data_IF_103757979469
#
_entry.id   IF_103757979469
#
_cell.length_a   1.000
_cell.length_b   1.000
_cell.length_c   1.000
_cell.angle_alpha   90.00
_cell.angle_beta   90.00
_cell.angle_gamma   90.00
#
_symmetry.space_group_name_H-M   'P 1'
#
loop_
_entity.id
_entity.type
_entity.pdbx_description
1 polymer ?
#
# COMPACT_ATOMS: atom_id res chain seq x y z
N UNK A 1 0.22 -41.29 43.03
CA UNK A 1 1.19 -40.74 42.63
C UNK A 1 1.21 -40.81 40.95
N UNK A 2 1.21 -41.67 40.72
CA UNK A 2 1.51 -41.55 38.81
C UNK A 2 0.23 -41.09 38.25
N UNK A 3 -1.21 -41.14 38.65
CA UNK A 3 -1.85 -40.77 37.83
C UNK A 3 -2.12 -38.83 37.93
N UNK A 4 -1.26 -38.37 38.75
CA UNK A 4 -0.73 -37.09 38.92
C UNK A 4 -0.26 -36.21 37.76
N UNK A 5 1.05 -37.21 37.22
CA UNK A 5 1.92 -37.21 36.45
C UNK A 5 0.91 -36.99 34.64
N UNK A 6 0.10 -37.89 34.61
CA UNK A 6 -0.58 -38.05 33.55
C UNK A 6 -1.58 -36.99 33.24
N UNK A 7 -2.11 -36.11 34.38
CA UNK A 7 -2.55 -35.18 34.43
C UNK A 7 -2.33 -33.85 33.92
N UNK A 8 -0.75 -33.99 34.63
CA UNK A 8 0.04 -32.40 34.49
C UNK A 8 0.48 -32.62 33.00
N UNK A 9 0.92 -33.93 32.44
CA UNK A 9 1.44 -33.97 30.78
C UNK A 9 0.46 -33.87 29.92
N UNK A 10 -1.27 -34.01 30.12
CA UNK A 10 -1.97 -33.77 29.34
C UNK A 10 -2.52 -32.33 29.72
N UNK A 11 -2.10 -31.56 30.44
CA UNK A 11 -2.61 -30.54 30.39
C UNK A 11 -1.64 -29.10 29.97
N UNK A 12 -0.08 -29.87 30.04
CA UNK A 12 0.63 -29.60 29.23
C UNK A 12 0.83 -29.46 27.26
N UNK A 13 0.37 -30.83 27.11
CA UNK A 13 -0.08 -30.73 25.59
C UNK A 13 -1.34 -29.50 25.44
N UNK A 14 -2.42 -29.77 26.02
CA UNK A 14 -2.93 -28.79 25.63
C UNK A 14 -3.13 -27.63 25.41
N UNK A 15 -2.44 -26.81 27.06
CA UNK A 15 -1.76 -25.75 26.86
C UNK A 15 -0.52 -25.04 25.48
N UNK A 16 0.45 -26.12 25.32
CA UNK A 16 1.29 -26.19 24.20
C UNK A 16 0.04 -25.92 22.51
N UNK A 17 -0.52 -26.70 22.65
CA UNK A 17 -1.45 -26.91 21.52
C UNK A 17 -2.27 -25.92 21.37
N UNK A 18 -2.93 -25.35 22.16
CA UNK A 18 -3.38 -23.90 22.23
C UNK A 18 -2.86 -22.67 22.01
N UNK A 19 -1.54 -22.92 22.55
CA UNK A 19 -0.55 -21.17 21.86
C UNK A 19 -0.18 -21.51 20.43
N UNK A 20 -0.27 -23.26 20.06
CA UNK A 20 0.56 -23.10 18.81
C UNK A 20 -0.29 -22.87 17.76
N UNK A 21 -1.77 -22.90 18.43
CA UNK A 21 -3.12 -22.69 17.53
C UNK A 21 -2.65 -21.25 17.14
N UNK A 22 -3.02 -20.77 18.32
CA UNK A 22 -3.34 -19.08 18.19
C UNK A 22 -2.03 -18.53 17.26
N UNK A 23 -0.85 -19.06 17.85
CA UNK A 23 0.36 -18.34 17.42
C UNK A 23 0.40 -18.29 15.59
N UNK A 24 -0.40 -20.00 15.08
CA UNK A 24 -0.69 -19.60 13.63
C UNK A 24 -1.78 -19.25 13.13
N UNK A 25 -2.63 -18.90 13.39
CA UNK A 25 -3.65 -17.54 13.59
C UNK A 25 -3.17 -16.40 13.77
N UNK A 26 -2.42 -16.20 14.65
CA UNK A 26 -1.76 -15.24 14.84
C UNK A 26 -0.67 -14.36 13.34
N UNK A 27 -0.45 -15.72 12.76
CA UNK A 27 0.83 -15.11 11.82
C UNK A 27 0.11 -15.49 10.33
N UNK A 28 -0.74 -16.31 10.13
CA UNK A 28 -1.64 -16.48 9.09
C UNK A 28 -2.61 -14.55 8.92
N UNK A 29 -3.21 -14.28 10.29
CA UNK A 29 -3.75 -13.01 10.12
C UNK A 29 -2.99 -11.40 9.91
N UNK A 30 -1.38 -11.71 10.38
CA UNK A 30 -0.17 -10.83 9.92
C UNK A 30 -0.36 -11.04 8.90
N UNK A 31 -0.15 -12.26 7.91
CA UNK A 31 0.23 -11.85 6.58
C UNK A 31 -1.36 -11.61 5.57
N UNK A 32 -1.79 -11.71 5.70
CA UNK A 32 -3.12 -11.73 5.29
C UNK A 32 -3.61 -10.43 5.46
N UNK A 33 -3.05 -9.19 6.43
CA UNK A 33 -3.53 -8.22 6.62
C UNK A 33 -2.11 -7.59 5.54
N UNK A 34 -0.86 -8.13 5.73
CA UNK A 34 0.11 -7.53 4.91
C UNK A 34 0.03 -7.65 3.37
N UNK A 35 -0.43 -8.90 3.32
CA UNK A 35 -0.79 -9.09 1.02
C UNK A 35 -2.37 -8.03 1.05
N UNK A 36 -3.04 -8.09 1.63
CA UNK A 36 -4.02 -6.93 1.38
C UNK A 36 -3.86 -5.36 1.43
N UNK A 37 -2.76 -5.17 2.86
CA UNK A 37 -2.76 -3.59 2.73
C UNK A 37 -1.20 -3.55 1.47
N UNK A 38 -0.77 -4.45 0.36
CA UNK A 38 -0.14 -4.53 -0.25
C UNK A 38 -0.84 -4.55 -1.61
N UNK A 39 -1.51 -4.81 -2.05
CA UNK A 39 -2.30 -5.18 -2.95
C UNK A 39 -3.39 -3.60 -2.76
N UNK A 40 -3.85 -2.97 -1.85
CA UNK A 40 -4.79 -2.16 -1.68
C UNK A 40 -3.81 -0.71 -2.10
N UNK A 41 -2.08 -0.61 -1.70
CA UNK A 41 -1.83 0.17 -2.43
C UNK A 41 -1.28 -0.07 -3.52
N UNK A 42 -0.73 -0.73 -3.91
CA UNK A 42 -0.79 -1.20 -5.03
C UNK A 42 -1.86 -0.74 -6.24
N UNK A 43 -3.15 -1.05 -6.27
CA UNK A 43 -4.24 -0.70 -7.11
C UNK A 43 -4.65 0.62 -6.68
N UNK A 44 -4.37 1.19 -5.80
CA UNK A 44 -4.72 2.56 -5.46
C UNK A 44 -3.76 3.24 -6.45
N UNK A 45 -2.11 3.02 -6.58
CA UNK A 45 -1.64 3.83 -7.27
C UNK A 45 -1.82 3.46 -8.78
N UNK A 46 -2.64 2.15 -9.59
CA UNK A 46 -2.43 1.97 -10.61
C UNK A 46 -3.56 2.72 -10.97
N UNK A 47 -4.54 3.00 -10.15
CA UNK A 47 -5.81 4.06 -10.43
C UNK A 47 -5.32 5.04 -10.35
N UNK A 48 -4.46 5.96 -9.67
CA UNK A 48 -3.82 7.27 -9.93
C UNK A 48 -3.15 7.27 -11.01
N UNK A 49 -1.95 5.98 -11.63
CA UNK A 49 -1.68 6.28 -13.15
C UNK A 49 -2.61 6.32 -14.01
N UNK A 50 -3.84 5.74 -14.28
CA UNK A 50 -4.79 5.53 -15.13
C UNK A 50 -5.33 7.06 -15.10
N UNK A 51 -5.74 7.60 -14.28
CA UNK A 51 -6.02 9.12 -13.90
C UNK A 51 -5.42 9.86 -14.40
N UNK A 52 -4.19 9.98 -14.29
CA UNK A 52 -3.22 10.94 -14.35
C UNK A 52 -2.80 10.40 -16.40
N UNK A 53 -2.71 9.21 -16.87
CA UNK A 53 -2.30 9.24 -18.17
C UNK A 53 -3.96 9.74 -18.81
N UNK A 54 -4.79 9.26 -18.58
CA UNK A 54 -5.76 10.12 -19.28
C UNK A 54 -6.07 11.67 -19.10
N UNK A 55 -5.86 12.19 -17.93
CA UNK A 55 -5.57 13.46 -17.98
C UNK A 55 -4.09 13.85 -19.16
N UNK A 56 -3.17 13.79 -18.78
CA UNK A 56 -2.10 14.05 -19.78
C UNK A 56 -2.48 13.76 -21.16
N UNK A 57 -2.68 12.22 -21.77
CA UNK A 57 -3.34 12.26 -23.00
C UNK A 57 -4.55 13.19 -23.15
N UNK A 58 -5.52 13.22 -22.52
CA UNK A 58 -6.70 14.23 -22.94
C UNK A 58 -5.79 16.05 -23.22
N UNK A 59 -4.75 16.51 -22.53
CA UNK A 59 -4.30 17.60 -23.16
C UNK A 59 -3.34 17.62 -24.04
N UNK A 60 -4.21 18.34 -25.06
CA UNK A 60 -3.68 18.18 -26.80
C UNK A 60 -2.77 19.36 -26.55
N UNK A 61 -2.78 20.59 -26.32
CA UNK A 61 -2.00 21.95 -26.44
C UNK A 61 -0.71 21.97 -24.84
N UNK A 62 0.06 22.78 -25.71
CA UNK A 62 1.73 23.20 -25.04
C UNK A 62 1.25 24.00 -23.96
N UNK A 63 0.22 24.83 -24.29
CA UNK A 63 -0.36 26.15 -23.39
C UNK A 63 -1.05 25.44 -21.98
N UNK A 64 -1.87 24.52 -22.13
CA UNK A 64 -2.49 23.86 -20.87
C UNK A 64 -1.73 23.15 -19.90
N UNK A 65 -0.13 22.87 -20.66
CA UNK A 65 0.55 22.32 -19.97
C UNK A 65 0.90 22.79 -18.68
N UNK A 66 0.94 24.38 -18.34
CA UNK A 66 1.37 24.84 -17.22
C UNK A 66 0.32 24.81 -15.93
N UNK A 67 -1.05 25.00 -16.43
CA UNK A 67 -2.63 24.08 -15.80
C UNK A 67 -2.61 22.64 -15.62
N UNK A 68 -1.91 21.59 -16.32
CA UNK A 68 -1.99 20.59 -15.85
C UNK A 68 -1.06 20.76 -14.62
N UNK A 69 0.07 20.85 -15.01
CA UNK A 69 0.96 20.85 -13.52
C UNK A 69 0.43 21.48 -12.69
N UNK A 70 0.28 22.78 -12.68
CA UNK A 70 -0.65 23.52 -11.68
C UNK A 70 -1.63 22.34 -10.56
N UNK A 71 -2.12 22.22 -11.68
CA UNK A 71 -3.55 20.94 -11.02
C UNK A 71 -2.37 19.51 -10.37
N UNK A 72 -1.70 19.24 -10.58
CA UNK A 72 -0.68 17.94 -10.05
C UNK A 72 -0.27 18.71 -8.89
N UNK A 73 0.38 19.53 -8.80
CA UNK A 73 0.60 20.67 -7.17
C UNK A 73 -0.15 20.48 -6.20
N UNK A 74 -1.27 21.41 -6.86
CA UNK A 74 -2.47 21.14 -5.57
C UNK A 74 -2.89 20.27 -4.76
N UNK A 75 -3.29 19.01 -6.52
CA UNK A 75 -3.35 17.67 -5.65
C UNK A 75 -2.44 17.14 -4.49
N UNK A 76 -0.79 17.18 -5.28
CA UNK A 76 -0.05 16.94 -3.82
C UNK A 76 -0.18 17.65 -2.83
N UNK A 77 -0.31 18.72 -2.47
CA UNK A 77 -0.39 19.81 -1.34
C UNK A 77 -1.89 19.35 -0.28
N UNK A 78 -2.87 18.81 -1.48
CA UNK A 78 -4.11 19.33 -0.53
C UNK A 78 -4.16 16.95 -0.01
N UNK A 79 -3.10 16.47 -0.53
CA UNK A 79 -3.15 15.09 -0.16
C UNK A 79 -1.78 15.42 1.00
N UNK A 80 -1.28 15.97 1.63
CA UNK A 80 -0.58 16.66 2.64
C UNK A 80 0.64 15.95 2.50
N UNK A 81 1.49 16.00 0.88
CA UNK A 81 2.42 15.79 0.48
C UNK A 81 2.52 14.05 1.08
N UNK A 82 1.63 13.54 0.71
CA UNK A 82 1.90 11.67 1.39
C UNK A 82 1.68 11.00 -0.50
N UNK A 83 1.21 11.80 -1.32
CA UNK A 83 1.77 11.70 -2.68
C UNK A 83 2.21 13.07 -3.41
N UNK A 84 3.48 12.27 -4.55
CA UNK A 84 3.61 13.01 -5.05
C UNK A 84 3.61 13.02 -6.56
N UNK A 85 3.32 14.11 -7.29
CA UNK A 85 2.95 13.30 -8.60
C UNK A 85 4.33 14.29 -9.75
N UNK A 86 4.64 13.61 -10.53
CA UNK A 86 6.04 13.85 -10.79
C UNK A 86 6.08 13.36 -12.56
N UNK A 87 6.00 14.54 -13.44
CA UNK A 87 6.13 14.17 -14.87
C UNK A 87 7.62 14.09 -15.51
N UNK A 88 8.01 13.05 -16.18
CA UNK A 88 9.50 12.84 -16.77
C UNK A 88 9.02 13.02 -18.02
N UNK A 89 9.65 14.01 -19.33
CA UNK A 89 9.45 14.21 -20.37
C UNK A 89 10.99 14.21 -21.03
N UNK A 90 11.20 14.06 -22.05
CA UNK A 90 12.60 14.30 -22.81
C UNK A 90 12.65 16.15 -23.56
N UNK A 91 11.28 16.51 -23.34
CA UNK A 91 11.21 17.77 -23.15
C UNK A 91 11.32 18.55 -21.96
N UNK A 92 12.44 19.33 -21.53
CA UNK A 92 12.11 20.37 -19.87
C UNK A 92 10.98 21.09 -19.67
N UNK A 93 10.64 21.69 -21.07
CA UNK A 93 9.53 22.35 -20.85
C UNK A 93 7.94 21.82 -20.67
N UNK A 94 8.04 20.31 -20.54
CA UNK A 94 6.76 19.22 -20.23
C UNK A 94 7.63 18.37 -18.76
N UNK A 95 8.64 18.62 -18.35
CA UNK A 95 8.91 18.04 -16.94
C UNK A 95 8.33 18.55 -15.82
N UNK A 96 7.92 17.91 -14.68
CA UNK A 96 7.31 18.39 -13.27
C UNK A 96 8.13 17.52 -12.09
N UNK A 97 8.41 18.54 -10.92
CA UNK A 97 9.14 17.61 -9.74
C UNK A 97 10.22 16.95 -10.37
N UNK A 98 10.58 15.78 -9.40
CA UNK A 98 11.87 15.27 -9.69
C UNK A 98 13.22 15.25 -9.75
N UNK A 99 13.47 16.88 -8.99
CA UNK A 99 14.79 17.16 -8.89
C UNK A 99 15.45 17.03 -7.11
#
# INVERSE_FOLDING_TARGET
>A
MLKRFISVHLALMFVLSALLIVSVIGILLRSSLHDSLQKQIHNELLFRESLMSSWITAQTSADGWSTLANKFTVLTNSEGERVRYWIVSDNPRFSMGGT
#
